data_IF_122860705547
#
_entry.id   IF_122860705547
#
_cell.length_a   1.000
_cell.length_b   1.000
_cell.length_c   1.000
_cell.angle_alpha   90.00
_cell.angle_beta   90.00
_cell.angle_gamma   90.00
#
_symmetry.space_group_name_H-M   'P 1'
#
loop_
_entity.id
_entity.type
_entity.pdbx_description
1 polymer ?
#
# COMPACT_ATOMS: atom_id res chain seq x y z
N UNK A 1 27.67 5.74 -38.12
CA UNK A 1 27.02 4.83 -36.44
C UNK A 1 26.76 5.92 -35.71
N UNK A 2 25.02 5.71 -35.56
CA UNK A 2 24.70 6.41 -34.71
C UNK A 2 23.90 5.39 -33.52
N UNK A 3 23.92 6.12 -32.39
CA UNK A 3 23.25 5.67 -30.73
C UNK A 3 21.88 6.00 -30.77
N UNK A 4 21.34 5.01 -30.93
CA UNK A 4 19.43 5.23 -30.46
C UNK A 4 19.37 6.05 -29.23
N UNK A 5 18.71 7.30 -29.12
CA UNK A 5 18.12 8.09 -28.10
C UNK A 5 16.84 7.65 -27.51
N UNK A 6 16.08 7.96 -26.70
CA UNK A 6 14.64 8.22 -26.62
C UNK A 6 13.69 7.20 -25.31
N UNK A 7 12.66 7.33 -26.23
CA UNK A 7 11.65 5.83 -25.24
C UNK A 7 11.89 4.45 -26.04
N UNK A 8 12.21 3.65 -25.82
CA UNK A 8 12.33 2.18 -26.71
C UNK A 8 11.27 1.61 -26.39
N UNK A 9 10.74 1.76 -25.26
CA UNK A 9 9.25 1.27 -25.11
C UNK A 9 8.38 1.54 -23.63
N UNK A 10 7.16 2.35 -24.00
CA UNK A 10 6.35 2.06 -23.02
C UNK A 10 4.97 1.28 -22.90
N UNK A 11 4.31 1.06 -22.28
CA UNK A 11 2.92 0.28 -22.18
C UNK A 11 2.38 0.40 -21.00
N UNK A 12 1.23 1.38 -21.04
CA UNK A 12 0.32 2.15 -19.98
C UNK A 12 -0.73 1.11 -19.21
N UNK A 13 -1.27 -0.10 -20.32
CA UNK A 13 -1.84 -0.90 -19.58
C UNK A 13 -1.49 -1.85 -18.86
N UNK A 14 -0.38 -1.89 -18.53
CA UNK A 14 -0.20 -3.05 -17.30
C UNK A 14 -0.23 -2.32 -15.66
N UNK A 15 -0.79 -2.75 -15.03
CA UNK A 15 -1.22 -2.13 -13.91
C UNK A 15 -0.78 -1.90 -13.17
N UNK A 16 0.20 -0.61 -12.54
CA UNK A 16 1.01 -0.60 -11.63
C UNK A 16 0.67 -1.31 -10.20
N UNK A 17 1.96 -1.50 -9.81
CA UNK A 17 1.81 -2.44 -8.34
C UNK A 17 1.23 -2.11 -6.95
N UNK A 18 1.21 -0.19 -7.07
CA UNK A 18 0.41 0.27 -6.24
C UNK A 18 -1.21 0.49 -6.42
N UNK A 19 -1.33 -0.26 -7.56
CA UNK A 19 -2.94 -0.44 -7.80
C UNK A 19 -3.24 -1.41 -7.37
N UNK A 20 -2.97 -2.74 -7.69
CA UNK A 20 -2.88 -4.14 -7.60
C UNK A 20 -2.66 -4.26 -5.41
N UNK A 21 -1.96 -3.61 -5.24
CA UNK A 21 -2.37 -3.49 -3.94
C UNK A 21 -3.78 -2.90 -3.07
N UNK A 22 -4.55 -2.12 -4.04
CA UNK A 22 -6.18 -2.18 -3.54
C UNK A 22 -6.77 -2.97 -3.58
N UNK A 23 -6.21 -3.92 -4.54
CA UNK A 23 -7.04 -5.37 -4.44
C UNK A 23 -7.31 -6.17 -3.04
N UNK A 24 -6.25 -6.12 -2.36
CA UNK A 24 -5.73 -6.59 -0.90
C UNK A 24 -6.62 -5.99 0.26
N UNK A 25 -5.69 -4.13 0.14
CA UNK A 25 -5.89 -3.43 0.71
C UNK A 25 -6.84 -2.23 0.44
N UNK A 26 -7.65 -2.05 0.44
CA UNK A 26 -9.07 -1.41 -0.40
C UNK A 26 -8.86 0.30 -0.41
N UNK A 27 -8.56 0.90 0.94
CA UNK A 27 -8.02 2.02 0.91
C UNK A 27 -6.72 2.59 0.47
N UNK A 28 -6.06 1.35 -0.10
CA UNK A 28 -4.05 2.07 0.35
C UNK A 28 -3.95 2.78 -0.77
N UNK A 29 -5.31 3.20 -1.80
CA UNK A 29 -4.47 5.37 -2.46
C UNK A 29 -5.21 6.40 -1.78
N UNK A 30 -6.13 6.14 -0.88
CA UNK A 30 -6.69 7.03 0.07
C UNK A 30 -5.62 7.17 1.42
N UNK A 31 -5.20 6.15 2.25
CA UNK A 31 -4.51 5.91 3.54
C UNK A 31 -3.31 5.00 3.36
N UNK A 32 -2.52 5.52 2.40
CA UNK A 32 -1.45 4.89 2.56
C UNK A 32 -0.79 4.90 4.10
N UNK A 33 0.79 3.74 4.27
CA UNK A 33 1.22 3.91 5.27
C UNK A 33 1.98 4.93 6.04
N UNK A 34 1.96 5.99 4.93
CA UNK A 34 2.88 6.85 5.30
C UNK A 34 2.07 7.89 6.45
N UNK A 35 0.80 7.75 5.39
CA UNK A 35 -0.60 8.48 6.05
C UNK A 35 -1.20 8.67 7.44
N UNK A 36 -0.94 6.79 7.66
CA UNK A 36 -1.84 6.38 8.83
C UNK A 36 -1.26 7.20 10.18
N UNK A 37 -2.49 7.09 10.94
CA UNK A 37 -2.34 7.93 12.13
C UNK A 37 -1.91 6.38 12.97
N UNK A 38 -0.62 6.34 13.72
CA UNK A 38 -0.71 5.18 14.48
C UNK A 38 -0.71 5.23 15.75
N UNK A 39 -0.36 6.63 16.11
CA UNK A 39 -0.74 6.96 17.88
C UNK A 39 -1.62 8.60 18.05
N UNK A 40 -1.65 8.36 18.94
CA UNK A 40 -2.38 9.53 19.69
C UNK A 40 -2.13 9.75 20.92
N UNK A 41 -1.44 10.79 21.54
CA UNK A 41 -0.71 11.23 22.75
C UNK A 41 -0.21 10.05 23.60
N UNK A 42 0.81 9.62 22.35
CA UNK A 42 1.86 8.56 22.75
C UNK A 42 1.44 6.95 22.93
N UNK A 43 0.13 7.46 22.10
CA UNK A 43 -0.90 5.66 22.75
C UNK A 43 -0.97 5.01 21.57
N UNK A 44 -1.15 3.78 21.08
CA UNK A 44 -1.31 2.92 19.99
C UNK A 44 -2.89 3.73 19.61
N UNK A 45 -3.07 3.64 17.85
CA UNK A 45 -4.68 3.91 17.76
C UNK A 45 -4.79 2.11 17.13
N UNK A 46 -3.90 1.31 17.03
CA UNK A 46 -4.43 0.42 16.47
C UNK A 46 -5.43 -0.38 17.46
N UNK A 47 -6.51 -1.46 17.04
CA UNK A 47 -6.92 -2.46 17.83
C UNK A 47 -6.77 -3.78 17.29
N UNK A 48 -6.32 -4.70 18.27
CA UNK A 48 -5.80 -5.88 18.16
C UNK A 48 -6.69 -7.00 18.60
N UNK A 49 -8.06 -6.07 19.61
CA UNK A 49 -8.57 -7.39 20.11
C UNK A 49 -9.27 -8.64 19.43
N UNK A 50 -9.37 -8.10 18.18
CA UNK A 50 -9.40 -9.39 17.28
C UNK A 50 -8.75 -10.42 17.07
N UNK A 51 -7.37 -10.16 17.06
CA UNK A 51 -6.49 -11.03 17.11
C UNK A 51 -5.97 -11.51 18.41
N UNK A 52 -6.45 -10.67 19.28
CA UNK A 52 -6.33 -12.05 20.85
C UNK A 52 -7.25 -12.52 21.15
N UNK A 53 -8.32 -12.41 20.50
CA UNK A 53 -9.69 -12.87 20.73
C UNK A 53 -9.78 -14.41 19.65
N UNK A 54 -8.87 -14.39 18.96
CA UNK A 54 -8.51 -15.59 17.29
C UNK A 54 -7.35 -16.42 18.38
N UNK A 55 -6.98 -16.13 19.43
CA UNK A 55 -5.61 -16.84 20.20
C UNK A 55 -6.13 -17.57 21.48
N UNK A 56 -7.57 -16.92 22.25
CA UNK A 56 -8.38 -17.48 22.99
C UNK A 56 -8.26 -18.93 23.18
N UNK A 57 -7.94 -19.97 23.89
CA UNK A 57 -8.40 -21.34 24.21
C UNK A 57 -10.04 -21.72 24.06
#
# INVERSE_FOLDING_TARGET
NKIPTGIFYKNELITPYTKRITDRIPNYLENPAAKQNISKNGKPTTDISKILDSLRP
#
